data_IF_380356491798
#
_entry.id   IF_380356491798
#
_cell.length_a   1.000
_cell.length_b   1.000
_cell.length_c   1.000
_cell.angle_alpha   90.00
_cell.angle_beta   90.00
_cell.angle_gamma   90.00
#
_symmetry.space_group_name_H-M   'P 1'
#
loop_
_entity.id
_entity.type
_entity.pdbx_description
1 polymer ?
#
# COMPACT_ATOMS: atom_id res chain seq x y z
N UNK A 1 -12.29 -0.82 -1.27
CA UNK A 1 -10.75 -1.04 -0.30
C UNK A 1 -11.21 -0.15 1.16
N UNK A 2 -11.11 1.23 1.21
CA UNK A 2 -11.05 2.25 2.35
C UNK A 2 -12.00 1.80 3.34
N UNK A 3 -12.88 1.83 2.92
CA UNK A 3 -13.99 1.61 3.89
C UNK A 3 -14.46 0.20 4.74
N UNK A 4 -13.96 -0.94 3.82
CA UNK A 4 -13.69 -2.48 4.29
C UNK A 4 -12.28 -2.17 5.53
N UNK A 5 -11.26 -1.81 4.95
CA UNK A 5 -10.27 -1.31 6.22
C UNK A 5 -10.52 -0.86 7.52
N UNK A 6 -11.68 0.53 7.85
CA UNK A 6 -11.94 0.72 8.43
C UNK A 6 -13.00 -0.04 9.05
N UNK A 7 -13.53 -1.23 8.77
CA UNK A 7 -14.44 -1.71 9.54
C UNK A 7 -13.98 -2.68 10.18
N UNK A 8 -12.15 -3.15 10.16
CA UNK A 8 -11.91 -4.45 10.66
C UNK A 8 -12.09 -4.65 11.90
N UNK A 9 -11.89 -5.71 12.09
CA UNK A 9 -12.49 -6.47 13.56
C UNK A 9 -11.53 -7.50 14.11
N UNK A 10 -10.68 -7.70 13.13
CA UNK A 10 -9.95 -8.99 13.68
C UNK A 10 -8.48 -9.07 13.13
N UNK A 11 -8.41 -9.23 11.57
CA UNK A 11 -7.28 -9.32 10.89
C UNK A 11 -7.15 -8.45 9.65
N UNK A 12 -5.72 -8.13 9.78
CA UNK A 12 -5.81 -7.63 8.06
C UNK A 12 -4.51 -8.09 7.31
N UNK A 13 -4.90 -8.75 6.20
CA UNK A 13 -3.77 -9.37 5.45
C UNK A 13 -3.67 -8.38 3.99
N UNK A 14 -2.11 -8.21 3.96
CA UNK A 14 -1.95 -7.32 2.62
C UNK A 14 -0.93 -7.87 2.15
N UNK A 15 -0.83 -8.23 0.86
CA UNK A 15 0.72 -8.49 -0.11
C UNK A 15 0.79 -7.46 -1.20
N UNK A 16 1.77 -7.14 -1.45
CA UNK A 16 2.01 -6.31 -2.66
C UNK A 16 3.40 -6.26 -3.19
N UNK A 17 3.85 -6.08 -4.61
CA UNK A 17 5.19 -5.99 -4.80
C UNK A 17 5.77 -4.54 -4.66
N UNK A 18 4.64 -3.68 -4.77
CA UNK A 18 5.31 -2.24 -4.11
C UNK A 18 4.25 -2.14 -3.57
N UNK A 19 4.53 -1.46 -1.98
CA UNK A 19 3.11 -0.90 -0.85
C UNK A 19 4.35 0.58 -0.68
N UNK A 20 3.37 1.52 -0.41
CA UNK A 20 3.78 3.36 -0.21
C UNK A 20 2.89 3.40 1.04
N UNK A 21 3.60 3.80 2.20
CA UNK A 21 2.96 3.80 3.39
C UNK A 21 1.85 5.33 3.68
N UNK A 22 2.52 6.44 2.72
CA UNK A 22 1.71 7.01 2.52
C UNK A 22 0.51 7.33 1.64
N UNK A 23 0.48 6.32 0.98
CA UNK A 23 -0.67 6.15 -0.01
C UNK A 23 -1.86 6.64 0.20
N UNK A 24 -2.42 7.58 -0.13
CA UNK A 24 -4.14 7.68 0.09
C UNK A 24 -5.07 6.83 -0.88
N UNK A 25 -5.48 6.52 0.46
CA UNK A 25 -6.40 5.81 -0.71
C UNK A 25 -8.41 6.34 -0.98
N UNK A 26 -8.28 7.92 -0.69
CA UNK A 26 -9.28 8.43 -1.01
C UNK A 26 -8.75 10.02 -1.77
N UNK A 27 -9.26 10.70 -3.01
CA UNK A 27 -8.96 11.87 -3.17
C UNK A 27 -10.15 12.78 -3.23
N UNK A 28 -10.91 12.93 -2.31
CA UNK A 28 -12.00 13.94 -2.22
C UNK A 28 -11.88 15.27 -1.85
N UNK A 29 -10.84 15.21 -0.87
CA UNK A 29 -10.24 16.19 0.02
C UNK A 29 -9.29 16.51 0.39
N UNK A 30 -8.31 17.60 0.75
CA UNK A 30 -7.48 17.29 1.43
C UNK A 30 -7.55 16.47 2.73
N UNK A 31 -8.37 16.68 3.72
CA UNK A 31 -8.54 15.78 4.89
C UNK A 31 -8.26 14.38 4.54
N UNK A 32 -9.74 14.51 3.68
CA UNK A 32 -9.93 12.54 2.87
C UNK A 32 -9.15 11.97 2.86
N UNK A 33 -7.56 12.54 2.11
CA UNK A 33 -6.57 12.12 1.77
C UNK A 33 -5.66 11.95 2.96
N UNK A 34 -5.87 12.63 4.14
CA UNK A 34 -4.73 12.23 4.80
C UNK A 34 -5.73 11.22 5.87
N UNK A 35 -6.44 11.38 6.49
CA UNK A 35 -7.78 10.59 7.23
C UNK A 35 -7.13 8.80 6.01
N UNK A 36 -6.90 8.84 4.57
CA UNK A 36 -6.85 7.93 4.26
C UNK A 36 -5.56 7.30 3.74
N UNK A 37 -4.48 7.47 4.33
CA UNK A 37 -3.62 6.78 4.33
C UNK A 37 -3.29 5.91 5.08
N UNK A 38 -2.40 4.74 3.81
CA UNK A 38 -2.26 3.79 4.16
C UNK A 38 -1.98 3.43 5.95
N UNK A 39 -0.82 3.98 5.90
CA UNK A 39 -0.14 4.28 7.60
C UNK A 39 -1.40 4.70 8.66
N UNK A 40 -1.89 5.44 8.50
CA UNK A 40 -3.34 6.70 9.27
C UNK A 40 -4.04 5.26 9.60
N UNK A 41 -4.48 4.57 8.20
CA UNK A 41 -5.79 3.79 8.44
C UNK A 41 -5.24 2.01 9.04
N UNK A 42 -4.22 1.47 8.75
CA UNK A 42 -3.62 0.32 9.55
C UNK A 42 -3.26 0.61 10.88
N UNK A 43 -2.37 1.80 11.03
CA UNK A 43 -2.79 2.32 13.10
C UNK A 43 -3.94 2.34 13.04
N UNK A 44 -4.99 3.04 13.14
CA UNK A 44 -6.47 3.32 12.98
C UNK A 44 -6.78 1.57 13.45
N UNK A 45 -6.65 0.89 12.94
CA UNK A 45 -7.21 -0.78 13.07
C UNK A 45 -6.24 -1.51 14.08
N UNK A 46 -4.92 -1.21 14.04
CA UNK A 46 -3.92 -1.71 15.12
C UNK A 46 -4.38 -1.44 16.27
N UNK A 47 -5.11 -0.15 17.11
CA UNK A 47 -5.16 0.56 18.07
C UNK A 47 -6.70 -0.21 18.40
N UNK A 48 -7.68 -0.11 17.56
CA UNK A 48 -8.51 -1.17 18.00
C UNK A 48 -8.46 -2.55 18.43
N UNK A 49 -6.88 -3.20 18.14
CA UNK A 49 -6.48 -4.84 18.57
C UNK A 49 -6.41 -5.52 17.41
N UNK A 50 -7.12 -5.16 15.81
CA UNK A 50 -6.46 -5.73 15.05
C UNK A 50 -5.43 -6.09 14.45
N UNK A 51 -5.19 -7.39 13.88
CA UNK A 51 -3.78 -7.79 13.85
C UNK A 51 -3.84 -7.57 11.87
N UNK A 52 -2.57 -6.94 11.87
CA UNK A 52 -2.25 -6.26 10.06
C UNK A 52 -1.08 -7.42 10.19
N UNK A 53 -0.72 -8.19 8.75
CA UNK A 53 0.12 -8.61 8.47
C UNK A 53 0.71 -8.53 7.23
N UNK A 54 1.48 -7.70 7.28
CA UNK A 54 1.89 -7.38 5.24
C UNK A 54 3.08 -8.17 4.92
N UNK A 55 3.19 -8.79 4.15
CA UNK A 55 4.07 -9.26 2.87
C UNK A 55 4.52 -8.90 1.24
N UNK A 56 5.56 -8.32 1.64
CA UNK A 56 5.70 -7.41 0.47
C UNK A 56 6.76 -8.01 -0.01
N UNK A 57 7.02 -7.52 -1.44
CA UNK A 57 7.99 -8.13 -1.82
C UNK A 57 9.58 -7.18 -1.51
N UNK A 58 10.74 -8.26 -1.30
CA UNK A 58 12.09 -7.32 -0.92
C UNK A 58 13.26 -7.34 -2.38
N UNK A 59 12.96 -6.28 -2.89
CA UNK A 59 13.58 -5.90 -4.11
C UNK A 59 14.82 -5.77 -4.17
N UNK A 60 15.37 -6.09 -5.16
CA UNK A 60 17.31 -5.42 -5.66
C UNK A 60 17.47 -4.46 -6.01
N UNK A 61 17.50 -3.30 -4.57
CA UNK A 61 17.17 -1.86 -4.23
C UNK A 61 18.14 -1.22 -5.27
N UNK A 62 19.34 -1.55 -5.16
CA UNK A 62 20.23 -0.62 -6.71
C UNK A 62 19.27 -0.52 -7.87
N UNK A 63 18.38 -1.32 -8.15
CA UNK A 63 17.56 -1.79 -9.60
C UNK A 63 16.40 -1.43 -9.59
N UNK A 64 15.92 -1.39 -8.65
CA UNK A 64 14.57 -1.53 -8.37
C UNK A 64 14.02 -0.10 -7.30
N UNK A 65 12.66 0.78 -7.50
CA UNK A 65 12.80 1.97 -6.93
C UNK A 65 11.59 1.05 -5.84
N UNK A 66 11.42 0.29 -5.31
CA UNK A 66 10.27 -0.25 -4.18
C UNK A 66 10.36 0.54 -3.30
N UNK A 67 11.59 0.58 -2.61
CA UNK A 67 11.93 0.79 -1.17
C UNK A 67 11.22 -0.06 -0.04
N UNK A 68 11.02 -1.34 -0.31
CA UNK A 68 10.67 -2.29 0.74
C UNK A 68 10.97 -1.95 2.30
N UNK A 69 12.01 -1.28 2.30
CA UNK A 69 13.00 -1.09 3.80
C UNK A 69 12.39 -0.34 4.50
N UNK A 70 12.01 1.13 3.25
CA UNK A 70 10.99 2.30 3.83
C UNK A 70 10.06 2.16 4.21
N UNK A 71 8.95 0.97 3.51
CA UNK A 71 8.08 0.20 3.64
C UNK A 71 7.62 -0.54 4.83
N UNK A 72 8.48 -1.31 4.98
CA UNK A 72 8.59 -2.00 6.68
C UNK A 72 8.71 -0.72 7.70
N UNK A 73 9.66 -0.23 7.76
CA UNK A 73 10.19 0.61 8.69
C UNK A 73 9.01 1.61 8.97
N UNK A 74 8.24 2.29 7.84
CA UNK A 74 7.23 3.52 8.37
C UNK A 74 5.88 2.51 8.91
N UNK A 75 5.78 1.06 8.63
CA UNK A 75 4.11 0.55 8.56
C UNK A 75 4.46 -0.28 9.91
N UNK A 76 5.48 -1.01 10.73
CA UNK A 76 5.82 -2.05 11.47
C UNK A 76 5.36 -1.46 12.71
N UNK A 77 4.97 -2.10 13.43
CA UNK A 77 4.34 -1.71 15.17
C UNK A 77 3.56 -2.34 16.10
N UNK A 78 2.88 -1.71 17.02
CA UNK A 78 1.84 -2.68 17.81
C UNK A 78 0.38 -3.29 17.29
N UNK A 79 0.79 -5.01 17.13
CA UNK A 79 -0.14 -5.52 16.36
C UNK A 79 0.23 -5.12 14.75
N UNK A 80 0.93 -4.34 14.23
CA UNK A 80 1.22 -4.69 13.03
C UNK A 80 2.48 -5.18 12.55
N UNK A 81 2.64 -6.38 11.66
CA UNK A 81 4.02 -7.59 11.45
C UNK A 81 4.17 -6.94 10.14
N UNK A 82 5.02 -6.70 9.31
CA UNK A 82 5.59 -6.64 7.91
C UNK A 82 6.68 -7.53 7.92
N UNK A 83 6.94 -8.10 6.81
CA UNK A 83 7.88 -9.34 6.20
C UNK A 83 8.10 -8.54 4.67
N UNK A 84 9.66 -9.19 4.36
CA UNK A 84 9.74 -8.52 3.05
C UNK A 84 10.60 -9.77 3.29
N UNK A 85 10.54 -10.26 1.63
CA UNK A 85 10.77 -11.72 0.86
C UNK A 85 11.22 -11.42 -0.61
N UNK A 86 12.16 -12.50 -1.11
CA UNK A 86 13.42 -12.96 -0.45
C UNK A 86 14.11 -12.07 -0.04
N UNK A 87 14.92 -13.38 1.04
CA UNK A 87 16.69 -12.68 0.99
C UNK A 87 17.05 -13.55 0.08
N UNK A 88 18.02 -12.95 -0.78
CA UNK A 88 18.69 -13.32 -1.94
C UNK A 88 19.87 -13.91 -1.92
N UNK A 89 19.98 -14.86 -0.66
CA UNK A 89 21.01 -15.08 -0.54
C UNK A 89 21.76 -16.91 -1.07
N UNK A 90 20.44 -17.41 -1.16
CA UNK A 90 19.98 -18.63 -2.11
C UNK A 90 19.48 -19.08 -3.56
N UNK A 91 18.77 -18.30 -3.72
CA UNK A 91 17.33 -18.07 -4.43
C UNK A 91 17.41 -17.42 -5.97
N UNK A 92 16.84 -18.18 -6.94
CA UNK A 92 17.28 -17.42 -8.21
C UNK A 92 16.93 -15.85 -8.14
N UNK A 93 17.69 -14.83 -8.39
CA UNK A 93 17.23 -13.62 -8.36
C UNK A 93 16.43 -12.44 -9.33
N UNK A 94 15.81 -13.40 -9.77
CA UNK A 94 15.05 -12.86 -11.06
C UNK A 94 13.06 -12.62 -11.24
N UNK A 95 13.02 -13.48 -9.72
CA UNK A 95 11.35 -13.96 -9.31
C UNK A 95 10.95 -12.74 -8.52
N UNK A 96 9.55 -12.35 -8.34
CA UNK A 96 9.21 -11.49 -7.05
C UNK A 96 7.77 -11.80 -7.08
N UNK A 97 7.67 -11.89 -5.42
CA UNK A 97 6.14 -11.81 -4.87
C UNK A 97 5.74 -10.62 -5.91
N UNK A 98 4.01 -11.11 -6.92
CA UNK A 98 3.60 -10.38 -7.65
C UNK A 98 2.19 -9.84 -7.55
N UNK A 99 1.65 -10.77 -6.23
CA UNK A 99 0.26 -10.62 -5.67
C UNK A 99 -0.23 -9.47 -5.40
N UNK A 100 -1.27 -8.98 -5.65
CA UNK A 100 -1.57 -7.42 -4.98
C UNK A 100 -2.76 -8.08 -4.23
N UNK A 101 -3.07 -8.62 -3.14
CA UNK A 101 -4.12 -9.03 -2.16
C UNK A 101 -4.33 -7.99 -0.99
N UNK A 102 -5.44 -7.88 -0.73
CA UNK A 102 -6.16 -7.22 0.58
C UNK A 102 -6.98 -8.00 1.50
N UNK A 103 -6.91 -8.64 2.08
CA UNK A 103 -8.01 -10.01 3.09
C UNK A 103 -8.35 -8.99 4.15
N UNK A 104 -9.37 -8.92 4.37
CA UNK A 104 -9.59 -8.05 5.43
C UNK A 104 -11.26 -9.49 6.03
N UNK A 105 -10.55 -10.06 7.76
CA UNK A 105 -11.15 -10.19 8.54
C UNK A 105 -11.55 -12.15 8.47
N UNK A 106 -10.97 -12.59 6.90
CA UNK A 106 -11.01 -13.71 6.49
C UNK A 106 -12.27 -13.70 5.72
N UNK A 107 -13.12 -12.65 5.26
CA UNK A 107 -14.25 -12.62 5.08
C UNK A 107 -14.44 -11.89 3.56
N UNK A 108 -13.69 -11.08 3.24
CA UNK A 108 -13.75 -10.14 2.15
C UNK A 108 -12.03 -9.84 1.37
N UNK A 109 -11.97 -9.70 0.67
CA UNK A 109 -10.86 -9.73 -0.44
C UNK A 109 -10.95 -9.19 -1.46
N UNK A 110 -10.15 -7.98 -1.64
CA UNK A 110 -9.46 -7.56 -3.03
C UNK A 110 -8.24 -8.17 -3.59
N UNK A 111 -8.35 -8.74 -4.69
CA UNK A 111 -7.39 -9.20 -5.81
C UNK A 111 -7.33 -8.55 -7.06
N UNK A 112 -5.92 -8.43 -7.42
CA UNK A 112 -6.40 -8.17 -9.20
C UNK A 112 -4.79 -7.58 -9.17
N UNK A 113 -4.39 -6.25 -10.57
CA UNK A 113 -3.32 -5.80 -10.41
C UNK A 113 -2.79 -4.36 -9.95
N UNK A 114 -3.76 -3.71 -8.96
CA UNK A 114 -3.40 -2.43 -8.22
C UNK A 114 -2.84 -2.79 -7.09
N UNK A 115 -1.23 -2.42 -6.76
CA UNK A 115 -0.46 -2.66 -6.10
C UNK A 115 -1.13 -1.25 -4.62
N UNK A 116 -0.98 -1.14 -4.00
CA UNK A 116 -1.04 -0.38 -2.80
C UNK A 116 0.39 0.80 -2.94
N UNK A 117 0.21 1.43 -4.08
CA UNK A 117 0.94 2.17 -4.47
C UNK A 117 1.09 3.52 -5.27
N UNK A 118 2.15 4.63 -4.93
CA UNK A 118 1.94 6.05 -6.26
C UNK A 118 1.96 4.96 -7.37
N UNK A 119 1.13 6.39 -8.12
CA UNK A 119 1.19 6.30 -9.49
C UNK A 119 0.11 5.65 -9.80
N UNK A 120 -0.55 4.56 -9.07
CA UNK A 120 -1.63 3.93 -9.67
C UNK A 120 -3.08 4.05 -9.53
N UNK A 121 -3.21 5.80 -8.99
CA UNK A 121 -4.47 5.91 -8.44
C UNK A 121 -5.27 7.02 -10.15
N UNK A 122 -6.39 5.94 -10.75
CA UNK A 122 -6.86 6.87 -12.16
C UNK A 122 -8.11 6.92 -12.05
N UNK A 123 -8.72 7.81 -12.94
CA UNK A 123 -10.38 7.60 -13.42
C UNK A 123 -9.97 7.32 -14.70
N UNK A 124 -11.19 6.74 -15.34
CA UNK A 124 -11.59 6.66 -16.84
C UNK A 124 -11.03 7.99 -17.75
N UNK A 125 -11.14 9.02 -17.22
CA UNK A 125 -10.76 10.26 -17.96
C UNK A 125 -9.17 9.90 -18.48
N UNK A 126 -8.12 9.29 -17.61
CA UNK A 126 -6.75 9.39 -18.02
C UNK A 126 -5.96 10.55 -18.25
N UNK A 127 -6.13 11.53 -17.35
CA UNK A 127 -5.90 12.60 -17.60
C UNK A 127 -4.26 12.72 -17.82
N UNK A 128 -3.80 13.54 -18.77
CA UNK A 128 -1.94 13.47 -18.86
C UNK A 128 -1.53 15.14 -17.84
N UNK A 129 -2.91 15.78 -17.82
CA UNK A 129 -2.40 16.74 -16.47
C UNK A 129 -2.92 16.87 -15.11
N UNK A 130 -2.75 17.61 -14.22
CA UNK A 130 -3.05 17.82 -12.62
C UNK A 130 -2.84 19.29 -12.63
N UNK A 131 -3.33 20.13 -13.19
CA UNK A 131 -3.00 21.71 -12.89
C UNK A 131 -4.10 22.65 -12.74
N UNK A 132 -5.17 21.54 -11.42
CA UNK A 132 -5.77 21.94 -11.15
C UNK A 132 -5.61 22.97 -9.43
N UNK A 133 -6.36 23.64 -9.00
CA UNK A 133 -6.02 24.65 -7.75
C UNK A 133 -6.20 22.82 -6.30
N UNK A 134 -6.72 21.76 -6.99
CA UNK A 134 -7.00 20.74 -6.23
C UNK A 134 -6.62 19.55 -7.19
N UNK A 135 -5.20 19.11 -6.96
CA UNK A 135 -4.39 18.24 -7.45
C UNK A 135 -4.87 16.83 -7.17
N UNK A 136 -5.22 16.24 -8.07
CA UNK A 136 -5.59 14.87 -7.78
C UNK A 136 -4.19 13.96 -7.77
N UNK A 137 -3.83 13.88 -7.89
CA UNK A 137 -1.97 13.57 -8.07
C UNK A 137 -1.09 14.13 -6.98
N UNK A 138 -0.85 14.08 -5.71
CA UNK A 138 0.23 15.13 -5.39
C UNK A 138 1.85 14.36 -5.19
N UNK A 139 2.61 15.28 -5.01
CA UNK A 139 4.21 14.75 -5.29
C UNK A 139 4.51 14.00 -5.83
N UNK A 140 5.17 12.72 -5.54
CA UNK A 140 5.73 11.89 -5.92
C UNK A 140 4.34 10.59 -6.78
N UNK A 141 3.03 10.97 -6.51
CA UNK A 141 1.76 10.60 -7.43
C UNK A 141 1.38 10.92 -8.27
N UNK A 142 2.00 12.12 -8.63
CA UNK A 142 2.24 12.45 -10.29
C UNK A 142 3.74 12.30 -10.62
N UNK A 143 3.24 10.69 -11.47
CA UNK A 143 4.52 10.29 -11.99
C UNK A 143 4.53 9.75 -13.54
N UNK A 144 5.50 10.06 -14.45
CA UNK A 144 5.28 9.08 -15.80
C UNK A 144 6.87 8.33 -16.06
N UNK A 145 6.47 6.83 -15.81
CA UNK A 145 7.44 6.14 -15.18
C UNK A 145 7.99 5.64 -16.66
#
# INVERSE_FOLDING_TARGET
MFEHLGRATRQIFITGWWISPHYALVRTSAQARLDSELYTVLRAAAARGVQVFVLVYREHHLVLPNDSKFAKESLQGANIHVLRHPDFVVIPQFWSHHEKIVCIDQTVAFVGGLDIALGRFDAPAHLLTDIGAMPTWTGQDYSNP
#
